data_IF_728778201407
#
_entry.id   IF_728778201407
#
_cell.length_a   1.000
_cell.length_b   1.000
_cell.length_c   1.000
_cell.angle_alpha   90.00
_cell.angle_beta   90.00
_cell.angle_gamma   90.00
#
_symmetry.space_group_name_H-M   'P 1'
#
loop_
_entity.id
_entity.type
_entity.pdbx_description
1 polymer ?
#
# COMPACT_ATOMS: atom_id res chain seq x y z
N UNK A 1 -27.15 6.72 15.90
CA UNK A 1 -26.09 6.01 15.41
C UNK A 1 -26.28 4.50 14.65
N UNK A 2 -25.88 3.90 13.90
CA UNK A 2 -26.20 2.63 13.25
C UNK A 2 -24.86 2.37 13.25
N UNK A 3 -24.50 1.26 14.26
CA UNK A 3 -23.62 0.03 14.23
C UNK A 3 -23.85 -0.29 13.23
N UNK A 4 -23.14 -0.65 11.99
CA UNK A 4 -22.94 -1.49 10.89
C UNK A 4 -22.38 -2.82 11.68
N UNK A 5 -23.31 -3.80 11.54
CA UNK A 5 -22.75 -5.31 12.28
C UNK A 5 -22.03 -5.67 11.05
N UNK A 6 -20.96 -5.73 10.82
CA UNK A 6 -20.48 -6.45 9.85
C UNK A 6 -20.46 -7.69 10.08
N UNK A 7 -21.36 -8.68 9.37
CA UNK A 7 -21.19 -9.74 9.33
C UNK A 7 -19.74 -10.82 9.11
N UNK A 8 -19.43 -11.76 9.99
CA UNK A 8 -17.98 -11.99 9.33
C UNK A 8 -18.43 -13.64 9.27
N UNK A 9 -17.71 -13.88 8.03
CA UNK A 9 -18.38 -15.22 7.80
C UNK A 9 -16.95 -16.14 7.94
N UNK A 10 -17.39 -17.21 7.98
CA UNK A 10 -16.00 -18.44 7.97
C UNK A 10 -15.64 -18.84 6.94
N UNK A 11 -14.57 -19.19 6.20
CA UNK A 11 -14.58 -19.95 4.84
C UNK A 11 -13.47 -20.95 4.90
N UNK A 12 -13.80 -22.31 5.26
CA UNK A 12 -12.56 -23.54 4.86
C UNK A 12 -12.36 -23.82 3.78
N UNK A 13 -11.02 -23.95 3.36
CA UNK A 13 -10.79 -24.27 1.78
C UNK A 13 -9.94 -25.46 1.96
N UNK A 14 -9.76 -26.62 0.93
CA UNK A 14 -8.47 -27.04 1.07
C UNK A 14 -7.99 -27.25 -0.49
N UNK A 15 -6.43 -27.26 -0.46
CA UNK A 15 -5.31 -27.23 -1.50
C UNK A 15 -4.39 -25.92 -1.77
N UNK A 16 -4.15 -25.56 -2.45
CA UNK A 16 -3.16 -24.73 -3.10
C UNK A 16 -3.32 -22.90 -2.26
N UNK A 17 -2.74 -22.62 -1.14
CA UNK A 17 -3.19 -21.51 -0.35
C UNK A 17 -3.41 -20.40 -1.78
N UNK A 18 -2.58 -20.20 -2.41
CA UNK A 18 -2.77 -19.03 -3.71
C UNK A 18 -3.92 -19.17 -4.66
N UNK A 19 -3.79 -20.28 -4.92
CA UNK A 19 -4.96 -20.72 -5.81
C UNK A 19 -6.75 -20.66 -5.04
N UNK A 20 -6.49 -21.27 -4.06
CA UNK A 20 -7.74 -20.89 -3.39
C UNK A 20 -7.88 -19.45 -2.78
N UNK A 21 -7.59 -19.08 -2.30
CA UNK A 21 -7.40 -17.52 -2.29
C UNK A 21 -7.95 -16.37 -3.79
N UNK A 22 -7.43 -16.84 -4.75
CA UNK A 22 -7.34 -16.38 -5.87
C UNK A 22 -9.22 -16.62 -6.70
N UNK A 23 -9.63 -17.60 -6.65
CA UNK A 23 -10.65 -18.30 -6.44
C UNK A 23 -11.60 -17.56 -5.87
N UNK A 24 -11.12 -17.27 -4.49
CA UNK A 24 -12.58 -16.71 -3.87
C UNK A 24 -12.34 -15.16 -3.80
N UNK A 25 -11.62 -14.64 -4.41
CA UNK A 25 -11.20 -12.83 -4.87
C UNK A 25 -12.11 -12.59 -5.84
N UNK A 26 -11.83 -13.86 -6.87
CA UNK A 26 -13.12 -13.64 -8.03
C UNK A 26 -14.06 -14.20 -7.82
N UNK A 27 -14.48 -14.94 -6.86
CA UNK A 27 -16.61 -15.13 -6.67
C UNK A 27 -16.95 -13.99 -5.67
N UNK A 28 -16.27 -13.45 -4.69
CA UNK A 28 -16.24 -12.50 -3.57
C UNK A 28 -16.34 -11.04 -4.32
N UNK A 29 -15.53 -10.69 -5.03
CA UNK A 29 -15.25 -9.39 -6.15
C UNK A 29 -14.50 -8.51 -4.54
N UNK A 30 -13.73 -9.70 -3.67
CA UNK A 30 -12.80 -8.72 -2.74
C UNK A 30 -12.24 -7.58 -3.26
N UNK A 31 -11.91 -6.21 -2.98
CA UNK A 31 -11.21 -5.42 -3.24
C UNK A 31 -9.69 -5.35 -2.11
N UNK A 32 -9.81 -5.83 -1.26
CA UNK A 32 -8.92 -6.27 -0.42
C UNK A 32 -8.30 -7.10 0.53
N UNK A 33 -7.48 -8.37 0.18
CA UNK A 33 -6.78 -9.08 0.77
C UNK A 33 -5.81 -8.62 1.86
N UNK A 34 -6.34 -9.32 3.58
CA UNK A 34 -5.76 -9.22 4.65
C UNK A 34 -4.82 -9.80 4.53
N UNK A 35 -3.50 -9.93 5.33
CA UNK A 35 -2.61 -11.37 5.50
C UNK A 35 -1.26 -10.52 6.72
N UNK A 36 -1.48 -11.93 7.80
CA UNK A 36 -0.61 -11.52 8.50
C UNK A 36 1.32 -11.62 8.18
N UNK A 37 2.02 -10.90 8.31
CA UNK A 37 3.27 -10.80 7.61
C UNK A 37 4.56 -11.84 8.41
N UNK A 38 4.07 -12.59 9.17
CA UNK A 38 5.12 -13.16 10.20
C UNK A 38 5.63 -14.39 9.29
N UNK A 39 6.64 -14.28 8.88
CA UNK A 39 7.33 -15.33 8.24
C UNK A 39 7.73 -16.38 6.71
N UNK A 40 6.75 -15.70 5.76
CA UNK A 40 6.45 -16.46 4.72
C UNK A 40 6.96 -15.06 3.72
N UNK A 41 7.87 -14.64 3.32
CA UNK A 41 8.22 -13.41 2.64
C UNK A 41 7.71 -13.92 1.22
N UNK A 42 7.79 -14.84 0.59
CA UNK A 42 7.44 -15.24 -0.54
C UNK A 42 5.96 -15.65 -0.74
N UNK A 43 5.37 -16.37 -0.05
CA UNK A 43 3.74 -15.95 -0.14
C UNK A 43 3.05 -14.54 -0.28
N UNK A 44 3.92 -13.37 0.41
CA UNK A 44 3.13 -12.58 -0.13
C UNK A 44 3.58 -11.73 -0.84
N UNK A 45 4.48 -12.23 -1.62
CA UNK A 45 5.04 -11.60 -3.12
C UNK A 45 3.89 -12.55 -3.91
N UNK A 46 3.72 -13.89 -3.66
CA UNK A 46 3.04 -14.69 -4.74
C UNK A 46 1.29 -13.96 -4.80
N UNK A 47 1.01 -13.86 -3.19
CA UNK A 47 -0.10 -12.87 -3.19
C UNK A 47 -0.53 -11.92 -4.30
N UNK A 48 0.50 -10.52 -4.16
CA UNK A 48 0.77 -9.86 -4.50
C UNK A 48 1.04 -10.07 -6.25
N UNK A 49 1.65 -10.99 -6.84
CA UNK A 49 1.59 -11.15 -8.36
C UNK A 49 0.65 -11.92 -8.72
N UNK A 50 -0.47 -12.89 -8.20
CA UNK A 50 -1.41 -13.67 -8.14
C UNK A 50 -2.94 -13.38 -8.10
N UNK A 51 -2.98 -12.32 -7.45
CA UNK A 51 -3.93 -11.91 -6.52
C UNK A 51 -4.74 -10.38 -7.15
N UNK A 52 -6.10 -11.11 -7.46
CA UNK A 52 -7.04 -9.53 -8.28
C UNK A 52 -7.33 -8.74 -7.46
N UNK A 53 -6.94 -8.53 -5.87
CA UNK A 53 -7.72 -7.46 -4.92
C UNK A 53 -5.95 -7.04 -4.32
N UNK A 54 -6.39 -5.58 -3.58
CA UNK A 54 -5.41 -4.91 -2.82
C UNK A 54 -4.56 -6.06 -1.96
N UNK A 55 -3.38 -6.12 -1.68
CA UNK A 55 -2.85 -7.04 -0.82
C UNK A 55 -2.16 -5.75 0.70
N UNK A 56 -2.77 -6.02 1.78
CA UNK A 56 -2.43 -5.57 3.09
C UNK A 56 -1.87 -6.76 3.75
N UNK A 57 -0.36 -6.26 4.19
CA UNK A 57 0.39 -7.19 4.50
C UNK A 57 0.69 -6.29 5.99
N UNK A 58 -0.30 -6.93 7.52
CA UNK A 58 0.34 -6.52 8.55
C UNK A 58 1.52 -7.56 9.23
N UNK A 59 2.52 -6.70 9.53
CA UNK A 59 3.73 -6.58 10.11
C UNK A 59 4.06 -6.31 11.40
N UNK A 60 4.59 -6.56 12.69
CA UNK A 60 5.08 -6.23 13.64
C UNK A 60 3.71 -5.12 14.57
N UNK A 61 2.56 -5.08 14.12
CA UNK A 61 1.34 -4.13 14.28
C UNK A 61 1.58 -4.06 15.76
N UNK A 62 1.65 -3.12 16.47
CA UNK A 62 1.59 -2.62 18.07
C UNK A 62 0.05 -2.01 18.15
N UNK A 63 -0.88 -2.64 18.72
CA UNK A 63 -1.98 -1.91 19.41
C UNK A 63 -2.37 -0.53 19.67
N UNK A 64 -1.37 -0.73 20.55
CA UNK A 64 -0.85 1.16 21.58
C UNK A 64 -0.16 2.04 20.97
N UNK A 65 0.23 1.77 19.36
CA UNK A 65 1.00 3.11 19.02
C UNK A 65 0.31 3.55 18.22
N UNK A 66 0.62 4.86 17.94
CA UNK A 66 0.39 5.49 17.10
C UNK A 66 0.64 5.80 16.10
N UNK A 67 -0.22 5.28 14.97
CA UNK A 67 0.71 5.54 13.46
C UNK A 67 0.32 6.30 12.67
N UNK A 68 1.27 6.55 11.69
CA UNK A 68 0.95 7.51 10.37
C UNK A 68 0.75 7.06 9.21
N UNK A 69 -0.07 7.08 8.14
CA UNK A 69 0.45 6.79 6.75
C UNK A 69 1.06 7.51 6.27
N UNK A 70 2.18 6.70 5.04
CA UNK A 70 3.41 7.04 4.84
C UNK A 70 2.70 6.54 3.02
N UNK A 71 2.27 7.35 2.83
CA UNK A 71 1.83 7.07 0.98
C UNK A 71 2.97 7.52 0.11
N UNK A 72 3.87 6.65 -0.91
CA UNK A 72 4.20 6.87 -2.11
C UNK A 72 3.62 7.23 -2.92
N UNK A 73 4.03 8.40 -3.60
CA UNK A 73 3.48 9.63 -4.89
C UNK A 73 4.75 9.18 -5.71
N UNK A 74 4.00 9.00 -7.06
CA UNK A 74 4.76 9.25 -8.23
C UNK A 74 3.94 9.69 -9.23
N UNK A 75 4.55 10.06 -10.44
CA UNK A 75 3.81 10.30 -11.77
C UNK A 75 2.97 9.15 -12.81
N UNK A 76 3.18 7.72 -11.44
CA UNK A 76 2.06 6.67 -11.87
C UNK A 76 0.69 6.57 -11.87
N UNK A 77 -0.22 5.61 -12.55
CA UNK A 77 -1.54 5.74 -12.10
C UNK A 77 -1.65 4.44 -10.85
N UNK A 78 -0.63 3.99 -10.60
CA UNK A 78 -0.82 3.42 -9.24
C UNK A 78 -1.14 4.09 -8.13
N UNK A 79 -0.01 5.32 -8.34
CA UNK A 79 -0.36 6.90 -7.12
C UNK A 79 -1.43 7.29 -6.84
N UNK A 80 -2.52 7.46 -8.08
CA UNK A 80 -3.49 7.35 -8.05
C UNK A 80 -4.96 6.68 -7.23
N UNK A 81 -4.66 5.58 -7.44
CA UNK A 81 -5.40 4.36 -6.42
C UNK A 81 -4.92 4.52 -5.17
N UNK A 82 -3.22 4.12 -4.19
CA UNK A 82 -2.91 4.54 -3.31
C UNK A 82 -3.23 5.74 -2.58
N UNK A 83 -3.21 6.91 -3.06
CA UNK A 83 -4.00 7.94 -2.75
C UNK A 83 -5.33 8.20 -1.95
N UNK A 84 -6.69 7.14 -2.68
CA UNK A 84 -7.88 7.04 -2.01
C UNK A 84 -7.72 5.85 -1.52
N UNK A 85 -7.27 5.24 -0.96
CA UNK A 85 -7.01 3.88 -0.03
C UNK A 85 -6.26 4.93 1.44
N UNK A 86 -5.13 5.39 1.04
CA UNK A 86 -4.70 6.48 1.99
C UNK A 86 -6.04 7.77 2.80
N UNK A 87 -6.74 8.11 2.06
CA UNK A 87 -8.05 8.95 2.21
C UNK A 87 -8.70 8.16 3.50
N UNK A 88 -9.13 6.64 2.54
CA UNK A 88 -10.05 5.86 3.11
C UNK A 88 -9.69 5.36 4.50
N UNK A 89 -8.48 5.20 4.73
CA UNK A 89 -7.96 4.81 5.72
C UNK A 89 -7.69 5.61 7.17
N UNK A 90 -7.00 7.20 6.53
CA UNK A 90 -6.91 8.03 7.44
C UNK A 90 -8.11 8.51 8.23
N UNK A 91 -9.39 8.80 7.41
CA UNK A 91 -11.14 8.61 8.16
C UNK A 91 -11.40 7.16 8.44
N UNK A 92 -11.04 6.23 8.39
CA UNK A 92 -11.39 5.01 9.11
C UNK A 92 -10.96 5.08 10.40
N UNK A 93 -9.16 6.18 9.99
CA UNK A 93 -8.63 4.90 11.97
C UNK A 93 -8.02 6.47 12.41
N UNK A 94 -8.83 7.90 11.89
CA UNK A 94 -8.08 8.66 11.89
C UNK A 94 -6.59 9.40 12.77
N UNK A 95 -5.92 9.04 11.18
CA UNK A 95 -4.35 9.10 11.72
C UNK A 95 -4.19 9.90 10.22
N UNK A 96 -3.05 10.87 10.53
CA UNK A 96 -2.21 11.59 9.47
C UNK A 96 -2.08 10.81 8.20
N UNK A 97 -1.17 11.85 7.49
CA UNK A 97 -1.28 11.44 5.90
C UNK A 97 0.55 12.26 5.69
N UNK A 98 1.40 11.23 5.48
CA UNK A 98 2.81 11.69 4.91
C UNK A 98 1.98 11.17 3.27
N UNK A 99 2.57 11.95 2.11
CA UNK A 99 3.00 12.28 1.37
C UNK A 99 4.31 11.98 0.70
N UNK A 100 4.99 11.17 0.41
CA UNK A 100 6.27 10.68 0.03
C UNK A 100 6.73 10.99 -1.69
N UNK A 101 7.21 11.96 -1.87
CA UNK A 101 8.03 12.29 -3.40
C UNK A 101 9.29 11.74 -3.36
N UNK A 102 9.97 10.32 -3.99
CA UNK A 102 11.39 9.97 -3.70
C UNK A 102 12.29 10.53 -5.59
N UNK A 103 12.76 11.05 -5.67
CA UNK A 103 13.72 10.99 -6.81
C UNK A 103 14.83 10.46 -6.63
N UNK A 104 15.85 10.15 -7.66
CA UNK A 104 17.03 9.49 -7.70
C UNK A 104 18.63 10.62 -7.54
N UNK A 105 17.86 12.24 -8.17
CA UNK A 105 18.52 13.42 -7.84
C UNK A 105 17.91 14.37 -6.99
N UNK A 106 18.74 15.25 -6.90
CA UNK A 106 18.32 16.76 -5.96
C UNK A 106 17.04 17.51 -7.62
N UNK A 107 17.66 17.05 -8.42
CA UNK A 107 16.27 17.52 -9.34
C UNK A 107 14.61 16.88 -9.51
N UNK A 108 13.55 17.63 -8.65
CA UNK A 108 12.49 16.64 -8.92
C UNK A 108 12.16 17.40 -10.23
N UNK A 109 11.93 16.39 -11.17
CA UNK A 109 11.29 16.75 -12.65
C UNK A 109 9.77 17.25 -12.06
N UNK A 110 9.06 18.09 -13.00
CA UNK A 110 8.02 18.59 -13.58
C UNK A 110 6.83 17.39 -12.94
N UNK A 111 6.85 16.35 -13.50
CA UNK A 111 6.15 15.09 -13.35
C UNK A 111 5.76 14.79 -11.44
N UNK A 112 7.20 14.46 -11.01
CA UNK A 112 6.96 14.27 -9.78
C UNK A 112 6.25 15.55 -8.74
N UNK A 113 6.57 17.19 -9.03
CA UNK A 113 6.12 17.93 -8.31
C UNK A 113 5.01 18.24 -8.58
N UNK A 114 4.16 17.56 -9.73
CA UNK A 114 2.69 17.86 -10.47
C UNK A 114 2.16 16.47 -9.31
N UNK A 115 2.31 15.60 -9.40
CA UNK A 115 1.99 14.31 -9.05
C UNK A 115 1.68 14.43 -7.49
N UNK A 116 2.99 15.64 -7.07
CA UNK A 116 2.56 15.70 -5.64
C UNK A 116 1.92 16.55 -4.92
N UNK A 117 1.55 17.76 -6.13
CA UNK A 117 0.71 18.63 -5.59
C UNK A 117 -0.34 18.31 -6.08
N UNK A 118 -0.86 17.08 -6.91
CA UNK A 118 -2.04 16.77 -7.00
C UNK A 118 -2.83 15.96 -5.95
N UNK A 119 -1.77 15.10 -5.77
CA UNK A 119 -1.80 14.20 -4.30
C UNK A 119 -2.55 14.89 -3.04
N UNK A 120 -1.84 15.87 -2.64
CA UNK A 120 -1.81 17.18 -1.78
C UNK A 120 -3.27 18.12 -1.83
N UNK A 121 -3.53 18.20 -2.73
CA UNK A 121 -4.97 18.94 -3.58
C UNK A 121 -6.14 17.72 -3.10
N UNK A 122 -6.00 16.71 -3.48
CA UNK A 122 -6.32 15.37 -3.37
C UNK A 122 -7.25 14.97 -1.80
N UNK A 123 -6.17 15.04 -1.04
CA UNK A 123 -6.23 14.91 0.45
C UNK A 123 -7.03 16.21 1.29
N UNK A 124 -6.58 17.59 1.03
CA UNK A 124 -7.11 18.38 1.19
C UNK A 124 -8.88 18.91 0.74
N UNK A 125 -9.11 18.42 -0.25
CA UNK A 125 -10.38 18.23 -1.10
C UNK A 125 -11.50 17.10 0.11
N UNK A 126 -10.97 16.29 0.75
CA UNK A 126 -11.32 14.95 1.30
C UNK A 126 -11.24 15.21 2.87
N UNK A 127 -10.45 16.31 3.37
CA UNK A 127 -10.60 17.07 4.70
C UNK A 127 -9.54 16.51 5.33
N UNK A 128 -8.45 16.13 4.45
CA UNK A 128 -7.02 15.64 5.32
C UNK A 128 -6.27 16.35 5.12
N UNK A 129 -5.25 16.56 6.08
CA UNK A 129 -3.78 17.91 6.15
C UNK A 129 -2.90 16.96 6.19
N UNK A 130 -2.51 16.51 4.26
CA UNK A 130 -1.05 15.72 4.31
C UNK A 130 -0.15 16.77 4.45
N UNK A 131 1.52 16.08 5.02
CA UNK A 131 2.45 16.28 4.63
C UNK A 131 3.36 16.22 3.86
N UNK A 132 3.65 16.91 2.79
CA UNK A 132 4.52 16.88 1.54
C UNK A 132 5.57 16.13 2.01
N UNK A 133 6.70 15.20 2.10
CA UNK A 133 7.95 15.06 2.08
C UNK A 133 8.60 14.63 0.43
N UNK A 134 9.92 15.26 0.66
CA UNK A 134 10.37 15.16 -0.94
C UNK A 134 11.87 14.44 -0.27
N UNK A 135 12.44 13.95 -0.42
CA UNK A 135 13.29 12.71 -0.63
C UNK A 135 14.25 12.51 -1.59
N UNK A 136 15.57 12.35 -1.33
CA UNK A 136 16.59 11.82 -2.67
C UNK A 136 17.31 10.67 -2.62
N UNK A 137 17.37 9.37 -3.13
CA UNK A 137 17.80 8.25 -2.71
C UNK A 137 17.17 7.25 -3.64
N UNK A 138 17.66 5.88 -3.32
CA UNK A 138 16.74 4.90 -4.05
C UNK A 138 15.33 4.47 -3.34
N UNK A 139 14.47 4.67 -4.02
CA UNK A 139 12.87 4.62 -3.68
C UNK A 139 12.82 3.78 -2.82
N UNK A 140 12.68 2.35 -2.62
CA UNK A 140 12.72 1.00 -2.26
C UNK A 140 13.06 1.52 -0.61
N UNK A 141 14.57 1.76 -0.73
CA UNK A 141 15.59 1.91 0.31
C UNK A 141 14.82 3.23 1.33
N UNK A 142 14.53 4.56 0.80
CA UNK A 142 14.12 5.67 1.01
C UNK A 142 12.82 5.09 2.10
N UNK A 143 11.70 4.25 1.21
CA UNK A 143 10.58 4.32 1.77
C UNK A 143 10.41 3.69 3.03
N UNK A 144 11.76 3.01 2.79
CA UNK A 144 11.88 1.74 4.59
C UNK A 144 12.20 2.38 5.69
N UNK A 145 13.29 2.95 5.25
CA UNK A 145 13.41 4.28 6.18
C UNK A 145 12.83 4.99 6.83
N UNK A 146 12.45 5.97 6.16
CA UNK A 146 11.18 6.91 6.25
C UNK A 146 9.81 6.12 7.44
N UNK A 147 9.72 5.13 6.93
CA UNK A 147 8.49 4.36 7.51
C UNK A 147 8.71 3.90 8.66
N UNK A 148 9.95 3.48 9.42
CA UNK A 148 10.26 2.51 10.49
C UNK A 148 9.41 1.94 10.62
N UNK A 149 9.02 1.69 12.25
CA UNK A 149 8.32 0.90 12.83
C UNK A 149 6.61 1.60 12.91
N UNK A 150 6.77 2.60 12.95
CA UNK A 150 5.44 3.78 13.39
C UNK A 150 4.63 4.21 11.97
N UNK A 151 4.66 3.46 10.47
CA UNK A 151 3.82 4.08 10.12
C UNK A 151 3.24 2.85 9.23
N UNK A 152 2.19 3.19 8.67
CA UNK A 152 1.40 2.19 8.08
C UNK A 152 1.79 2.66 5.99
N UNK A 153 2.36 2.40 5.74
CA UNK A 153 2.67 2.52 3.98
C UNK A 153 2.05 1.97 2.96
N UNK A 154 1.52 2.86 2.39
CA UNK A 154 0.51 2.79 1.29
C UNK A 154 1.04 2.84 -0.03
N UNK A 155 1.13 2.17 -0.97
CA UNK A 155 2.19 2.40 -2.62
C UNK A 155 0.86 1.43 -3.61
N UNK A 156 1.13 2.37 -4.82
CA UNK A 156 0.40 1.82 -5.80
C UNK A 156 1.22 0.53 -6.34
N UNK A 157 0.50 -0.93 -6.62
CA UNK A 157 1.39 -1.57 -7.78
C UNK A 157 1.82 -0.82 -9.23
N UNK A 158 2.45 -1.28 -9.14
CA UNK A 158 3.21 -0.74 -10.54
C UNK A 158 2.67 -1.52 -11.52
N UNK A 159 1.91 -0.60 -12.62
CA UNK A 159 0.98 -1.06 -13.83
C UNK A 159 1.41 -1.58 -14.90
N UNK A 160 2.48 -1.39 -15.25
CA UNK A 160 3.46 -1.43 -15.92
C UNK A 160 3.52 -3.43 -16.61
N UNK A 161 2.70 -3.88 -16.84
CA UNK A 161 2.21 -4.97 -17.73
C UNK A 161 1.73 -5.73 -17.06
N UNK A 162 0.12 -6.23 -18.12
CA UNK A 162 -1.24 -7.30 -17.25
C UNK A 162 -0.34 -8.42 -17.80
N UNK A 163 0.75 -8.68 -18.38
CA UNK A 163 1.47 -9.98 -18.86
C UNK A 163 2.67 -10.39 -18.30
N UNK A 164 2.79 -11.33 -17.45
CA UNK A 164 3.67 -12.43 -17.59
C UNK A 164 4.93 -11.98 -17.67
N UNK A 165 5.93 -11.26 -16.62
CA UNK A 165 7.13 -10.76 -16.99
C UNK A 165 7.54 -10.18 -15.28
N UNK A 166 8.00 -11.46 -14.35
CA UNK A 166 8.89 -11.10 -13.72
C UNK A 166 8.80 -10.08 -12.76
N UNK A 167 8.38 -9.74 -11.73
CA UNK A 167 8.21 -8.35 -10.98
C UNK A 167 9.28 -8.61 -10.36
N UNK A 168 10.50 -9.13 -10.71
CA UNK A 168 11.75 -9.36 -10.01
C UNK A 168 12.43 -7.16 -10.17
N UNK A 169 12.61 -6.70 -9.35
CA UNK A 169 12.31 -5.43 -9.32
C UNK A 169 11.71 -4.58 -9.22
N UNK A 170 10.48 -5.12 -8.87
CA UNK A 170 9.08 -4.54 -8.53
C UNK A 170 9.57 -3.50 -6.88
N UNK A 171 9.47 -1.90 -7.10
CA UNK A 171 9.74 -1.14 -5.84
C UNK A 171 8.54 -1.35 -4.32
N UNK A 172 7.46 -1.49 -5.10
CA UNK A 172 6.52 -1.78 -4.21
C UNK A 172 7.05 -3.52 -3.19
N UNK A 173 7.23 -4.76 -3.93
CA UNK A 173 7.44 -6.13 -2.87
C UNK A 173 8.88 -5.51 -2.82
N UNK A 174 9.71 -5.15 -3.07
CA UNK A 174 11.54 -4.56 -2.20
C UNK A 174 11.08 -3.94 -1.23
N UNK A 175 10.03 -2.95 -0.63
CA UNK A 175 9.63 -2.59 0.17
C UNK A 175 9.05 -3.10 1.22
N UNK A 176 7.75 -4.11 0.52
CA UNK A 176 7.18 -5.28 1.80
C UNK A 176 8.00 -6.03 1.88
N UNK A 177 9.12 -6.56 1.12
CA UNK A 177 10.13 -7.37 1.54
C UNK A 177 10.86 -7.14 3.30
N UNK A 178 11.50 -5.76 2.82
CA UNK A 178 12.50 -5.28 3.59
C UNK A 178 11.76 -3.83 4.71
N UNK A 179 10.54 -3.72 4.73
CA UNK A 179 9.75 -2.98 6.00
C UNK A 179 9.56 -3.63 7.04
N UNK A 180 9.53 -2.98 8.67
CA UNK A 180 9.44 -3.90 9.26
C UNK A 180 7.88 -3.06 10.04
N UNK A 181 6.80 -2.55 9.13
CA UNK A 181 6.13 -2.05 9.29
C UNK A 181 4.80 -2.04 8.67
N UNK A 182 3.66 -2.28 8.74
CA UNK A 182 2.17 -2.97 7.86
C UNK A 182 2.45 -1.82 6.81
N UNK A 183 2.02 -2.18 5.71
CA UNK A 183 2.16 -1.96 3.85
C UNK A 183 0.70 -2.43 3.35
N UNK A 184 0.29 -1.78 2.47
CA UNK A 184 -0.92 -2.03 1.91
C UNK A 184 -0.55 -1.51 0.45
N UNK A 185 -0.37 -2.67 -0.52
CA UNK A 185 0.06 -2.39 -1.74
C UNK A 185 -0.71 -2.67 -2.89
N UNK A 186 -1.80 -1.49 -3.38
CA UNK A 186 -3.33 -0.96 -3.84
C UNK A 186 -2.43 -1.59 -5.15
N UNK A 187 -3.55 -1.96 -5.73
CA UNK A 187 -3.77 -2.58 -7.41
C UNK A 187 -5.14 -1.85 -7.98
#
# INVERSE_FOLDING_TARGET
EGRMTQEVGLILRNGDIIQQLRDEVKRSGTNCTIIGGSGKRQMAHDLVQFIDSSIFVVKNFKPDQVYKILCAVDDSPGTNRARKYAVRVSQALNIGVNLLTISKTDNFGSGYKGAASQAAKFMRRSGIDAKNLFEVGDPSQTVVNMAGDNHLIIMGASSRSPIKKFFKGSKPLDVMGNCNCPILIVK
#
